data_IF_620603582053
#
_entry.id   IF_620603582053
#
_cell.length_a   1.000
_cell.length_b   1.000
_cell.length_c   1.000
_cell.angle_alpha   90.00
_cell.angle_beta   90.00
_cell.angle_gamma   90.00
#
_symmetry.space_group_name_H-M   'P 1'
#
loop_
_entity.id
_entity.type
_entity.pdbx_description
1 polymer ?
#
# COMPACT_ATOMS: atom_id res chain seq x y z
N UNK A 1 11.25 12.70 -13.95
CA UNK A 1 10.73 11.12 -13.54
C UNK A 1 9.07 10.79 -13.99
N UNK A 2 8.29 10.42 -15.68
CA UNK A 2 7.26 10.53 -16.11
C UNK A 2 6.79 9.02 -15.29
N UNK A 3 5.62 8.72 -14.56
CA UNK A 3 5.12 7.75 -14.27
C UNK A 3 3.74 7.86 -14.90
N UNK A 4 3.36 8.46 -15.45
CA UNK A 4 1.88 8.24 -15.69
C UNK A 4 1.54 7.54 -17.68
N UNK A 5 0.91 6.73 -17.72
CA UNK A 5 0.87 5.95 -18.90
C UNK A 5 0.21 6.45 -20.01
N UNK A 6 -0.41 7.31 -19.95
CA UNK A 6 -0.99 8.64 -20.90
C UNK A 6 0.08 9.03 -21.55
N UNK A 7 1.27 9.51 -21.03
CA UNK A 7 2.95 10.06 -21.67
C UNK A 7 3.67 8.94 -22.07
N UNK A 8 3.39 7.69 -22.46
CA UNK A 8 3.93 6.71 -22.68
C UNK A 8 3.94 6.00 -23.94
N UNK A 9 4.52 5.53 -24.68
CA UNK A 9 3.93 4.47 -25.72
C UNK A 9 5.36 4.19 -27.06
N UNK A 10 5.15 2.98 -27.39
CA UNK A 10 6.44 2.78 -28.37
C UNK A 10 7.60 2.60 -27.83
N UNK A 11 7.81 2.14 -26.45
CA UNK A 11 9.19 2.09 -25.71
C UNK A 11 9.76 0.68 -25.72
N UNK A 12 9.29 0.02 -26.47
CA UNK A 12 9.94 -1.63 -26.78
C UNK A 12 11.26 -1.52 -27.68
N UNK A 13 11.46 -0.45 -28.39
CA UNK A 13 12.59 -0.39 -29.04
C UNK A 13 13.36 0.52 -28.41
N UNK A 14 13.51 1.63 -27.41
CA UNK A 14 14.37 2.03 -26.67
C UNK A 14 15.20 1.12 -24.92
N UNK A 15 13.75 0.42 -24.83
CA UNK A 15 13.88 -0.54 -23.29
C UNK A 15 13.49 -1.60 -23.82
N UNK A 16 14.38 -2.76 -24.78
CA UNK A 16 13.88 -4.22 -24.56
C UNK A 16 14.26 -5.00 -23.54
N UNK A 17 14.96 -4.41 -23.31
CA UNK A 17 15.16 -5.37 -21.97
C UNK A 17 14.17 -5.72 -20.76
N UNK A 18 13.72 -4.21 -20.38
CA UNK A 18 12.28 -3.85 -19.75
C UNK A 18 11.71 -4.20 -20.20
N UNK A 19 11.08 -4.48 -21.17
CA UNK A 19 10.33 -4.82 -22.39
C UNK A 19 9.79 -6.17 -21.93
N UNK A 20 11.12 -6.92 -22.53
CA UNK A 20 10.81 -8.43 -22.19
C UNK A 20 10.74 -8.91 -20.65
N UNK A 21 11.46 -8.56 -20.08
CA UNK A 21 10.73 -8.82 -18.75
C UNK A 21 9.76 -8.50 -18.31
N UNK A 22 9.12 -7.44 -18.34
CA UNK A 22 7.58 -6.81 -18.76
C UNK A 22 7.00 -7.93 -19.15
N UNK A 23 7.09 -8.36 -19.57
CA UNK A 23 6.15 -9.56 -20.56
C UNK A 23 6.48 -10.54 -19.87
N UNK A 24 7.63 -11.31 -19.30
CA UNK A 24 7.62 -12.37 -18.48
C UNK A 24 6.59 -12.06 -17.16
N UNK A 25 7.17 -11.09 -16.61
CA UNK A 25 6.08 -10.95 -15.47
C UNK A 25 4.79 -10.99 -15.73
N UNK A 26 4.05 -10.41 -16.64
CA UNK A 26 2.73 -10.30 -16.93
C UNK A 26 2.13 -11.48 -17.48
N UNK A 27 3.49 -12.68 -17.86
CA UNK A 27 2.30 -13.59 -18.29
C UNK A 27 2.40 -14.34 -16.78
N UNK A 28 3.42 -14.45 -16.09
CA UNK A 28 3.26 -15.00 -14.83
C UNK A 28 2.35 -14.62 -13.58
N UNK A 29 2.09 -12.85 -14.22
CA UNK A 29 0.86 -12.64 -13.03
C UNK A 29 -0.68 -12.51 -13.51
N UNK A 30 -0.74 -13.14 -14.86
CA UNK A 30 -1.88 -13.25 -15.25
C UNK A 30 -2.65 -14.59 -15.09
N UNK A 31 -1.20 -15.52 -14.39
CA UNK A 31 -1.12 -16.86 -14.84
C UNK A 31 -1.42 -17.70 -15.97
N UNK A 32 -0.27 -17.57 -16.61
CA UNK A 32 -0.76 -18.20 -18.13
C UNK A 32 0.36 -19.48 -17.92
N UNK A 33 -0.47 -21.20 -18.48
CA UNK A 33 0.55 -22.09 -17.96
C UNK A 33 2.00 -21.97 -18.28
N UNK A 34 2.57 -22.66 -17.43
CA UNK A 34 4.20 -23.19 -17.12
C UNK A 34 4.75 -22.17 -16.71
N UNK A 35 4.12 -20.86 -16.30
CA UNK A 35 4.87 -19.56 -15.51
C UNK A 35 4.41 -20.17 -14.14
N UNK A 36 4.97 -19.48 -13.13
CA UNK A 36 4.89 -19.43 -11.41
C UNK A 36 3.75 -19.20 -10.80
N UNK A 37 3.42 -18.03 -11.63
CA UNK A 37 2.09 -17.55 -10.96
C UNK A 37 0.72 -18.70 -11.44
N UNK A 38 1.02 -19.30 -12.72
CA UNK A 38 -0.42 -20.14 -12.62
C UNK A 38 -0.42 -21.04 -11.86
N UNK A 39 0.98 -21.84 -11.44
CA UNK A 39 0.66 -22.90 -10.37
C UNK A 39 -0.45 -22.35 -9.13
N UNK A 40 0.30 -21.12 -8.70
CA UNK A 40 -0.22 -20.59 -7.59
C UNK A 40 -1.53 -20.21 -7.31
N UNK A 41 -2.25 -19.65 -8.90
CA UNK A 41 -3.29 -19.40 -8.79
C UNK A 41 -4.60 -20.28 -9.67
N UNK A 42 -4.23 -21.09 -9.90
CA UNK A 42 -4.95 -22.27 -10.61
C UNK A 42 -5.18 -23.09 -9.24
N UNK A 43 -4.46 -23.02 -8.13
CA UNK A 43 -4.62 -23.80 -7.13
C UNK A 43 -5.47 -23.12 -6.31
N UNK A 44 -5.49 -21.82 -5.78
CA UNK A 44 -5.98 -20.94 -5.53
C UNK A 44 -7.57 -21.23 -5.90
N UNK A 45 -7.32 -21.08 -6.55
CA UNK A 45 -9.33 -21.25 -7.89
C UNK A 45 -9.96 -22.91 -7.44
N UNK A 46 -9.21 -23.85 -7.66
CA UNK A 46 -9.72 -24.98 -7.33
C UNK A 46 -9.67 -25.40 -6.31
N UNK A 47 -8.99 -24.92 -5.15
CA UNK A 47 -9.35 -24.93 -3.01
C UNK A 47 -10.55 -23.86 -3.29
N UNK A 48 -10.81 -23.07 -4.22
CA UNK A 48 -12.07 -22.24 -3.45
C UNK A 48 -13.18 -23.01 -4.32
N UNK A 49 -12.97 -23.80 -5.44
CA UNK A 49 -14.17 -24.62 -6.19
C UNK A 49 -14.26 -25.72 -4.96
N UNK A 50 -13.23 -26.99 -4.39
CA UNK A 50 -13.88 -27.46 -3.27
C UNK A 50 -14.20 -27.44 -2.21
N UNK A 51 -14.51 -25.80 -1.94
CA UNK A 51 -14.15 -25.38 -0.16
C UNK A 51 -15.92 -25.85 -0.48
N UNK A 52 -16.55 -26.44 0.72
CA UNK A 52 -17.94 -26.12 1.42
C UNK A 52 -18.17 -25.01 2.16
N UNK A 53 -17.55 -23.99 2.56
CA UNK A 53 -17.43 -23.06 3.54
C UNK A 53 -18.79 -22.13 2.58
N UNK A 54 -19.37 -21.50 3.97
CA UNK A 54 -20.31 -20.56 3.52
C UNK A 54 -19.54 -19.44 2.84
N UNK A 55 -20.31 -18.93 1.75
CA UNK A 55 -19.47 -18.10 1.01
C UNK A 55 -18.20 -18.21 -0.17
N UNK A 56 -18.09 -19.51 -0.53
CA UNK A 56 -17.18 -20.13 -1.19
C UNK A 56 -18.06 -20.20 -2.70
N UNK A 57 -19.13 -20.20 -2.84
CA UNK A 57 -19.41 -19.97 -4.76
C UNK A 57 -19.47 -18.81 -4.50
N UNK A 58 -19.76 -17.84 -3.95
CA UNK A 58 -19.67 -16.29 -4.30
C UNK A 58 -18.10 -16.17 -4.51
N UNK A 59 -17.10 -16.25 -3.73
CA UNK A 59 -15.78 -16.46 -4.16
C UNK A 59 -15.31 -16.60 -5.18
N UNK A 60 -15.70 -18.17 -5.69
CA UNK A 60 -15.58 -18.67 -6.75
C UNK A 60 -15.58 -17.71 -7.96
N UNK A 61 -16.91 -17.28 -8.06
CA UNK A 61 -17.17 -16.05 -9.16
C UNK A 61 -16.59 -15.10 -9.31
N UNK A 62 -16.67 -14.53 -8.12
CA UNK A 62 -15.48 -13.31 -8.02
C UNK A 62 -13.67 -13.59 -8.00
N UNK A 63 -13.18 -14.71 -8.31
CA UNK A 63 -11.75 -14.82 -8.16
C UNK A 63 -12.13 -15.06 -9.70
N UNK A 64 -12.70 -15.98 -10.70
CA UNK A 64 -12.91 -16.40 -11.94
C UNK A 64 -13.34 -14.73 -12.67
N UNK A 65 -13.80 -14.15 -12.21
CA UNK A 65 -14.21 -12.75 -12.82
C UNK A 65 -12.69 -12.11 -12.52
N UNK A 66 -12.11 -11.81 -11.50
CA UNK A 66 -10.80 -11.53 -10.82
C UNK A 66 -9.95 -11.47 -12.27
N UNK A 67 -9.48 -13.11 -12.71
CA UNK A 67 -9.07 -13.55 -13.70
C UNK A 67 -9.18 -12.88 -15.31
N UNK A 68 -10.42 -12.56 -15.20
CA UNK A 68 -10.63 -11.83 -16.66
C UNK A 68 -9.89 -10.13 -16.78
N UNK A 69 -10.15 -9.59 -15.27
CA UNK A 69 -10.17 -8.23 -15.28
C UNK A 69 -8.64 -7.86 -15.27
N UNK A 70 -7.88 -9.13 -14.00
CA UNK A 70 -6.34 -9.18 -14.15
C UNK A 70 -5.78 -9.36 -15.58
N UNK A 71 -6.49 -9.97 -16.11
CA UNK A 71 -5.61 -10.15 -17.73
C UNK A 71 -5.74 -8.95 -18.51
N UNK A 72 -6.77 -8.35 -18.44
CA UNK A 72 -7.43 -6.89 -19.01
C UNK A 72 -6.41 -6.09 -18.79
N UNK A 73 -5.96 -5.47 -17.37
CA UNK A 73 -5.69 -4.66 -16.77
C UNK A 73 -3.82 -4.48 -17.54
N UNK A 74 -3.58 -5.84 -17.47
CA UNK A 74 -1.85 -6.00 -17.43
C UNK A 74 -1.31 -6.00 -18.73
N UNK A 75 -2.54 -5.89 -19.53
CA UNK A 75 -2.07 -6.35 -21.15
C UNK A 75 -1.94 -4.46 -21.24
N UNK A 76 -3.32 -4.16 -20.97
CA UNK A 76 -3.34 -2.71 -21.31
C UNK A 76 -2.04 -2.22 -20.86
N UNK A 77 -1.45 -2.28 -19.44
CA UNK A 77 -0.42 -1.41 -18.95
C UNK A 77 0.35 -1.70 -20.15
N UNK A 78 1.30 -2.60 -20.30
CA UNK A 78 2.19 -3.46 -21.35
C UNK A 78 1.76 -2.29 -22.59
N UNK A 79 0.80 -2.47 -23.23
CA UNK A 79 0.56 -1.87 -24.35
C UNK A 79 0.47 -0.33 -24.40
N UNK A 80 -0.09 0.07 -23.53
CA UNK A 80 0.15 1.88 -23.41
C UNK A 80 1.67 1.74 -22.97
N UNK A 81 2.30 1.32 -22.67
CA UNK A 81 3.94 1.65 -22.02
C UNK A 81 5.09 1.03 -23.22
N UNK A 82 4.72 -0.06 -23.76
CA UNK A 82 5.68 -0.47 -24.50
C UNK A 82 5.23 -0.16 -26.07
N UNK A 83 3.90 -0.63 -26.03
CA UNK A 83 3.59 -0.37 -28.05
C UNK A 83 2.62 1.35 -28.38
N UNK A 84 2.47 0.74 -29.32
CA UNK A 84 1.78 1.58 -30.12
C UNK A 84 2.48 3.01 -30.57
N UNK A 85 1.86 4.65 -30.50
CA UNK A 85 2.53 5.84 -30.70
C UNK A 85 3.26 6.11 -29.44
N UNK A 86 4.56 6.83 -29.91
CA UNK A 86 5.16 7.37 -28.73
C UNK A 86 4.29 8.85 -28.35
N UNK A 87 3.66 8.86 -27.11
CA UNK A 87 2.80 10.42 -26.60
C UNK A 87 3.63 11.08 -26.02
N UNK A 88 4.59 10.92 -25.74
CA UNK A 88 5.75 12.07 -24.98
C UNK A 88 6.60 12.84 -26.47
N UNK A 89 6.89 13.80 -25.83
CA UNK A 89 7.87 14.67 -27.20
C UNK A 89 9.19 15.08 -25.87
N UNK A 90 10.53 14.98 -26.99
CA UNK A 90 11.78 14.89 -26.40
C UNK A 90 12.14 16.87 -27.00
N UNK A 91 12.05 17.52 -25.83
CA UNK A 91 12.41 18.62 -25.77
C UNK A 91 13.80 19.39 -25.11
N UNK A 92 15.22 19.12 -25.46
CA UNK A 92 16.38 19.40 -25.06
C UNK A 92 16.60 20.75 -24.22
N UNK A 93 15.53 21.71 -24.68
CA UNK A 93 15.87 22.98 -23.81
C UNK A 93 14.98 22.80 -22.71
N UNK A 94 13.47 22.24 -22.44
CA UNK A 94 13.16 22.11 -21.37
C UNK A 94 13.48 22.10 -19.81
N UNK A 95 13.23 23.08 -19.30
CA UNK A 95 14.03 23.23 -18.10
C UNK A 95 13.81 22.13 -16.70
N UNK A 96 14.42 22.10 -15.78
CA UNK A 96 14.75 21.27 -14.83
C UNK A 96 13.10 20.65 -14.41
N UNK A 97 12.00 21.41 -14.34
CA UNK A 97 10.87 21.01 -15.16
C UNK A 97 9.73 20.68 -15.57
N UNK A 98 9.61 19.55 -16.86
CA UNK A 98 9.10 20.09 -17.96
C UNK A 98 7.53 19.61 -17.43
N UNK A 99 6.89 20.38 -18.53
CA UNK A 99 5.31 19.73 -18.71
C UNK A 99 5.17 18.58 -19.01
N UNK A 100 4.11 17.64 -18.21
CA UNK A 100 4.05 16.29 -18.42
C UNK A 100 3.76 15.91 -20.13
N UNK A 101 4.02 14.91 -20.32
CA UNK A 101 4.72 14.36 -21.94
C UNK A 101 5.94 14.70 -22.36
N UNK A 102 6.68 16.00 -21.78
CA UNK A 102 7.96 16.61 -22.40
C UNK A 102 9.20 15.87 -21.86
N UNK A 103 10.03 15.29 -22.49
CA UNK A 103 11.08 14.62 -21.53
C UNK A 103 12.45 15.07 -22.39
N UNK A 104 13.57 15.67 -21.69
CA UNK A 104 15.04 15.83 -21.85
C UNK A 104 15.71 15.92 -22.60
N UNK A 105 15.27 14.00 -22.82
CA UNK A 105 16.07 13.03 -23.41
C UNK A 105 15.27 11.53 -24.22
N UNK A 106 15.66 11.22 -25.14
CA UNK A 106 15.07 10.18 -25.30
C UNK A 106 15.51 9.24 -24.36
N UNK A 107 14.03 8.33 -24.32
CA UNK A 107 14.12 7.55 -23.34
C UNK A 107 15.25 6.14 -23.48
N UNK A 108 15.71 5.53 -22.85
CA UNK A 108 16.60 4.66 -23.24
C UNK A 108 16.52 3.55 -22.02
N UNK A 109 17.19 2.32 -22.26
CA UNK A 109 17.37 1.21 -21.42
C UNK A 109 17.97 1.58 -19.96
N UNK A 110 17.28 1.16 -18.69
CA UNK A 110 17.76 1.37 -17.67
C UNK A 110 19.35 1.12 -17.42
N UNK A 111 19.95 1.39 -16.72
CA UNK A 111 21.30 0.64 -15.93
C UNK A 111 21.46 -0.27 -15.65
N UNK A 112 22.45 -1.23 -15.42
CA UNK A 112 22.41 -2.73 -15.38
C UNK A 112 22.13 -2.98 -13.66
N UNK A 113 21.91 -1.77 -13.17
CA UNK A 113 21.52 -2.04 -11.50
C UNK A 113 20.31 -2.17 -11.57
N UNK A 114 19.86 -1.90 -12.46
CA UNK A 114 18.03 -2.21 -12.39
C UNK A 114 17.70 -3.32 -13.70
N UNK A 115 18.43 -3.65 -14.13
CA UNK A 115 18.09 -4.62 -15.25
C UNK A 115 18.68 -5.89 -15.36
N UNK A 116 19.74 -6.20 -14.44
CA UNK A 116 20.05 -7.53 -13.91
C UNK A 116 19.11 -7.53 -12.63
N UNK A 117 18.46 -7.29 -11.99
CA UNK A 117 17.77 -7.30 -10.78
C UNK A 117 16.21 -7.76 -11.51
N UNK A 118 15.98 -7.38 -13.05
CA UNK A 118 15.02 -7.84 -13.43
C UNK A 118 14.88 -9.40 -13.98
N UNK A 119 15.80 -9.23 -14.94
CA UNK A 119 16.42 -10.81 -15.16
C UNK A 119 16.29 -11.70 -14.71
N UNK A 120 17.17 -11.57 -13.20
CA UNK A 120 17.56 -12.81 -12.09
C UNK A 120 15.71 -12.76 -11.42
N UNK A 121 14.49 -11.60 -11.94
CA UNK A 121 13.40 -12.04 -10.76
C UNK A 121 12.48 -12.88 -12.34
N UNK A 122 12.68 -12.66 -13.66
CA UNK A 122 12.31 -13.05 -14.67
C UNK A 122 12.27 -14.75 -15.31
N UNK A 123 13.89 -15.07 -14.70
CA UNK A 123 14.42 -16.64 -14.47
C UNK A 123 13.44 -17.11 -13.62
N UNK A 124 13.14 -17.06 -12.46
CA UNK A 124 12.10 -17.55 -11.21
C UNK A 124 10.70 -17.57 -11.87
N UNK A 125 10.37 -16.23 -12.22
CA UNK A 125 8.77 -16.34 -12.59
C UNK A 125 8.39 -17.17 -13.97
N UNK A 126 9.14 -17.68 -14.59
CA UNK A 126 9.21 -18.91 -15.42
C UNK A 126 9.40 -20.69 -14.70
N UNK A 127 10.15 -20.73 -14.09
CA UNK A 127 10.56 -22.02 -13.69
C UNK A 127 10.05 -22.15 -12.00
N UNK A 128 10.01 -21.59 -11.07
CA UNK A 128 10.09 -21.81 -10.06
C UNK A 128 8.78 -22.55 -9.46
N UNK A 129 7.73 -21.78 -10.23
CA UNK A 129 6.34 -22.56 -10.33
C UNK A 129 6.06 -24.10 -10.36
N UNK A 130 6.72 -24.31 -11.60
CA UNK A 130 6.89 -25.75 -12.02
C UNK A 130 7.73 -27.02 -11.03
N UNK A 131 8.97 -25.92 -10.65
CA UNK A 131 9.49 -27.37 -9.78
C UNK A 131 9.04 -27.17 -8.17
N UNK A 132 8.47 -26.07 -7.67
CA UNK A 132 8.16 -25.77 -6.23
C UNK A 132 6.73 -26.20 -5.86
N UNK A 133 5.41 -27.02 -6.79
CA UNK A 133 4.33 -26.72 -6.82
C UNK A 133 3.93 -28.18 -6.29
N UNK A 134 4.20 -29.40 -6.59
CA UNK A 134 4.53 -30.57 -5.92
C UNK A 134 5.11 -30.92 -4.35
N UNK A 135 6.32 -30.39 -4.56
CA UNK A 135 6.91 -30.40 -3.06
C UNK A 135 6.24 -29.35 -2.13
N UNK A 136 5.60 -28.20 -2.42
CA UNK A 136 5.25 -27.23 -1.47
C UNK A 136 3.44 -27.22 -1.09
N UNK A 137 2.91 -27.98 -2.18
CA UNK A 137 1.39 -28.02 -1.86
C UNK A 137 0.95 -29.70 -1.35
N UNK A 138 1.81 -30.65 -2.05
CA UNK A 138 1.15 -31.92 -1.98
C UNK A 138 2.31 -32.56 -1.47
N UNK A 139 3.30 -32.56 -1.16
CA UNK A 139 4.47 -33.36 -0.67
C UNK A 139 5.43 -33.24 0.68
N UNK A 140 4.30 -32.19 1.34
CA UNK A 140 4.17 -31.89 3.05
C UNK A 140 5.56 -31.12 3.24
N UNK A 141 6.13 -30.07 2.20
CA UNK A 141 7.27 -29.23 2.89
C UNK A 141 7.14 -28.80 3.88
N UNK A 142 5.98 -27.97 4.17
CA UNK A 142 5.42 -26.84 5.33
C UNK A 142 4.40 -27.49 6.02
N UNK A 143 4.39 -29.31 6.28
CA UNK A 143 3.88 -29.61 7.32
C UNK A 143 4.46 -29.68 8.25
N UNK A 144 5.41 -29.44 9.09
CA UNK A 144 5.82 -29.03 10.16
C UNK A 144 5.62 -27.53 10.64
N UNK A 145 5.34 -26.38 9.47
CA UNK A 145 5.03 -25.21 10.18
C UNK A 145 3.21 -24.80 9.84
N UNK A 146 2.78 -25.73 8.80
CA UNK A 146 1.44 -25.30 8.80
C UNK A 146 0.89 -26.82 9.18
N UNK A 147 0.07 -26.85 10.32
CA UNK A 147 -1.19 -28.12 10.67
C UNK A 147 -2.22 -27.22 9.76
N UNK A 148 -3.23 -28.02 8.58
CA UNK A 148 -4.75 -27.94 8.42
C UNK A 148 -5.46 -28.93 9.24
N UNK A 149 -6.89 -28.79 10.11
CA UNK A 149 -7.74 -29.30 10.71
C UNK A 149 -8.37 -30.28 9.23
N UNK A 150 -8.42 -31.24 9.53
CA UNK A 150 -8.82 -32.66 8.21
C UNK A 150 -10.00 -31.77 7.47
N UNK A 151 -11.21 -31.51 8.09
CA UNK A 151 -12.45 -30.86 7.81
C UNK A 151 -12.33 -29.53 6.86
N UNK A 152 -11.03 -28.98 7.07
CA UNK A 152 -10.33 -27.59 6.52
C UNK A 152 -9.41 -27.95 5.41
N UNK A 153 -8.83 -29.55 5.05
CA UNK A 153 -7.67 -29.52 4.33
C UNK A 153 -8.61 -29.81 2.78
N UNK A 154 -8.58 -28.82 2.06
CA UNK A 154 -8.93 -28.41 0.55
C UNK A 154 -7.76 -29.31 -0.29
N UNK A 155 -6.68 -28.71 0.13
CA UNK A 155 -5.50 -28.67 -0.79
C UNK A 155 -5.22 -30.42 -0.82
N UNK A 156 -5.41 -31.13 0.10
CA UNK A 156 -5.72 -33.02 0.25
C UNK A 156 -6.70 -32.84 -0.91
N UNK A 157 -8.37 -32.22 -0.77
CA UNK A 157 -8.78 -32.58 -1.72
C UNK A 157 -7.83 -32.67 -3.34
N UNK A 158 -7.30 -31.25 -3.75
CA UNK A 158 -7.25 -30.87 -5.19
C UNK A 158 -6.13 -32.20 -5.26
N UNK A 159 -5.43 -32.09 -4.31
CA UNK A 159 -4.09 -33.47 -4.33
C UNK A 159 -4.55 -34.64 -4.97
N UNK A 160 -5.66 -34.74 -4.56
CA UNK A 160 -6.09 -36.50 -5.82
C UNK A 160 -5.90 -36.19 -6.90
N UNK A 161 -6.26 -34.62 -7.44
CA UNK A 161 -6.06 -34.45 -9.00
C UNK A 161 -5.12 -34.25 -9.51
N UNK A 162 -3.60 -33.99 -8.49
CA UNK A 162 -2.50 -33.66 -9.00
C UNK A 162 -1.64 -34.54 -9.28
N UNK A 163 -1.34 -34.80 -11.20
CA UNK A 163 -0.73 -35.59 -11.75
C UNK A 163 0.35 -35.20 -12.09
N UNK A 164 0.67 -34.12 -11.76
CA UNK A 164 2.39 -33.41 -11.77
C UNK A 164 2.00 -32.50 -12.65
N UNK A 165 3.10 -31.15 -12.20
CA UNK A 165 3.05 -29.62 -12.76
C UNK A 165 2.79 -30.07 -14.38
N UNK A 166 3.17 -30.36 -15.10
CA UNK A 166 2.90 -30.59 -16.58
C UNK A 166 1.67 -31.21 -17.16
N UNK A 167 1.21 -31.66 -16.10
CA UNK A 167 -0.21 -32.63 -16.43
C UNK A 167 -1.09 -31.24 -16.15
N UNK A 168 -1.23 -31.02 -14.77
CA UNK A 168 -1.66 -29.96 -14.24
C UNK A 168 -1.56 -28.30 -15.56
N UNK A 169 -1.12 -27.78 -15.95
CA UNK A 169 -0.34 -26.76 -17.02
C UNK A 169 -1.11 -27.39 -18.08
N UNK A 170 -0.60 -28.34 -18.85
CA UNK A 170 -1.39 -29.21 -19.94
C UNK A 170 -3.21 -28.96 -19.91
N UNK A 171 -3.90 -29.73 -18.43
CA UNK A 171 -5.26 -29.70 -18.15
C UNK A 171 -5.85 -28.00 -18.05
N UNK A 172 -5.05 -27.33 -18.15
CA UNK A 172 -5.57 -25.78 -17.59
C UNK A 172 -6.19 -25.19 -19.17
N UNK A 173 -5.78 -25.43 -20.37
CA UNK A 173 -6.02 -25.06 -21.36
C UNK A 173 -7.33 -25.46 -21.39
N UNK A 174 -7.78 -26.68 -20.74
CA UNK A 174 -9.02 -27.01 -21.44
C UNK A 174 -10.19 -26.17 -19.84
N UNK A 175 -9.32 -25.99 -19.24
CA UNK A 175 -10.72 -24.86 -17.76
C UNK A 175 -11.15 -23.43 -18.47
N UNK A 176 -12.04 -23.13 -17.30
CA UNK A 176 -12.69 -21.57 -17.34
C UNK A 176 -11.71 -20.97 -17.82
N UNK A 177 -10.82 -20.63 -16.37
CA UNK A 177 -9.68 -20.06 -15.61
C UNK A 177 -8.88 -19.51 -17.08
N UNK A 178 -8.30 -20.47 -17.85
CA UNK A 178 -7.67 -20.19 -19.11
C UNK A 178 -8.14 -19.54 -20.09
N UNK A 179 -9.52 -19.87 -20.65
CA UNK A 179 -10.55 -18.73 -21.65
C UNK A 179 -11.01 -17.46 -20.93
N UNK A 180 -10.78 -17.42 -19.76
CA UNK A 180 -11.51 -16.42 -19.08
C UNK A 180 -9.89 -15.14 -19.13
N UNK A 181 -8.86 -15.57 -18.86
CA UNK A 181 -7.73 -14.63 -18.99
C UNK A 181 -7.47 -14.87 -20.03
N UNK A 182 -7.51 -15.42 -21.49
CA UNK A 182 -7.50 -15.16 -23.29
C UNK A 182 -8.47 -13.86 -23.24
N UNK A 183 -9.91 -14.22 -22.74
CA UNK A 183 -10.62 -13.08 -22.78
C UNK A 183 -10.51 -11.89 -22.61
N UNK A 184 -9.51 -11.58 -21.60
CA UNK A 184 -9.52 -10.51 -20.93
C UNK A 184 -8.27 -10.08 -22.00
N UNK A 185 -7.02 -10.96 -22.44
CA UNK A 185 -6.05 -10.14 -23.03
C UNK A 185 -6.23 -9.59 -24.45
N UNK A 186 -7.83 -10.45 -25.35
CA UNK A 186 -8.15 -10.26 -26.66
C UNK A 186 -8.61 -9.18 -26.21
N UNK A 187 -9.55 -9.01 -25.50
CA UNK A 187 -10.15 -7.24 -24.91
C UNK A 187 -9.18 -6.26 -24.89
N UNK A 188 -8.19 -6.71 -23.91
CA UNK A 188 -7.15 -5.50 -23.79
C UNK A 188 -6.52 -5.24 -25.21
N UNK A 189 -6.01 -6.36 -26.36
CA UNK A 189 -5.44 -5.89 -27.44
C UNK A 189 -6.47 -5.43 -28.49
N UNK A 190 -7.85 -5.86 -28.33
CA UNK A 190 -8.78 -5.17 -29.59
C UNK A 190 -8.96 -2.89 -28.91
N UNK A 191 -9.08 -3.16 -27.50
CA UNK A 191 -9.16 -1.79 -27.33
C UNK A 191 -7.94 -0.98 -27.37
N UNK A 192 -7.02 -1.38 -26.99
CA UNK A 192 -5.84 -0.80 -26.46
C UNK A 192 -4.76 -0.36 -27.91
N UNK A 193 -4.64 -1.56 -28.29
CA UNK A 193 -3.58 -2.00 -29.55
C UNK A 193 -4.55 -2.24 -30.96
N UNK A 194 -5.61 -2.54 -31.58
CA UNK A 194 -6.14 -2.65 -32.52
C UNK A 194 -7.37 -1.45 -33.02
N UNK A 195 -8.19 -0.92 -31.79
CA UNK A 195 -8.87 0.20 -31.46
C UNK A 195 -9.03 1.18 -30.83
N UNK A 196 -7.84 1.74 -30.95
CA UNK A 196 -7.80 2.98 -29.70
C UNK A 196 -8.87 3.84 -29.60
N UNK A 197 -9.56 4.58 -30.49
CA UNK A 197 -10.68 4.88 -30.27
C UNK A 197 -12.27 4.78 -29.39
N UNK A 198 -12.12 3.11 -29.34
CA UNK A 198 -13.09 2.49 -28.74
C UNK A 198 -12.95 2.84 -27.14
N UNK A 199 -11.70 2.68 -26.28
CA UNK A 199 -11.37 3.28 -25.24
C UNK A 199 -12.21 4.55 -25.16
N UNK A 200 -11.77 5.63 -26.02
CA UNK A 200 -12.50 6.91 -26.04
C UNK A 200 -13.89 6.79 -26.23
N UNK A 201 -14.47 6.32 -26.72
CA UNK A 201 -16.22 5.74 -27.03
C UNK A 201 -16.73 4.93 -25.70
N UNK A 202 -16.43 4.45 -25.44
CA UNK A 202 -16.51 3.77 -24.18
C UNK A 202 -16.56 4.80 -22.68
N UNK A 203 -15.68 5.32 -22.92
CA UNK A 203 -15.15 6.64 -21.96
C UNK A 203 -16.18 7.63 -21.90
N UNK A 204 -16.74 8.39 -23.43
CA UNK A 204 -18.22 9.16 -23.41
C UNK A 204 -19.03 8.48 -23.40
N UNK A 205 -19.70 7.40 -23.72
CA UNK A 205 -20.63 6.32 -23.60
C UNK A 205 -21.29 6.38 -21.83
N UNK A 206 -20.20 6.03 -20.93
CA UNK A 206 -20.77 5.82 -19.58
C UNK A 206 -19.29 6.64 -18.86
N UNK A 207 -19.93 7.75 -19.07
CA UNK A 207 -18.95 9.08 -17.74
C UNK A 207 -19.46 8.80 -16.73
N UNK A 208 -20.60 8.20 -16.25
CA UNK A 208 -20.76 8.09 -14.65
C UNK A 208 -19.86 6.59 -14.46
N UNK A 209 -20.02 5.44 -14.95
CA UNK A 209 -18.92 4.49 -14.30
C UNK A 209 -17.34 5.37 -14.39
N UNK A 210 -17.46 5.91 -15.32
CA UNK A 210 -15.83 6.24 -16.05
C UNK A 210 -15.67 7.48 -14.40
N UNK A 211 -16.12 8.24 -14.15
CA UNK A 211 -15.72 9.04 -12.67
C UNK A 211 -16.09 8.46 -12.05
N UNK A 212 -16.76 7.21 -11.61
CA UNK A 212 -16.47 6.25 -10.38
C UNK A 212 -15.22 5.50 -10.06
N UNK A 213 -14.63 4.82 -11.27
CA UNK A 213 -13.50 4.09 -11.24
C UNK A 213 -12.17 5.53 -11.33
N UNK A 214 -11.55 6.24 -11.92
CA UNK A 214 -11.42 7.27 -11.79
C UNK A 214 -10.62 7.70 -10.28
N UNK A 215 -11.94 8.10 -10.18
CA UNK A 215 -12.24 8.76 -8.12
C UNK A 215 -12.11 7.22 -7.19
N UNK A 216 -11.42 6.03 -8.35
CA UNK A 216 -10.93 4.97 -6.91
C UNK A 216 -12.45 4.69 -5.83
N UNK A 217 -13.76 4.61 -6.68
CA UNK A 217 -15.13 4.42 -6.00
C UNK A 217 -15.14 5.21 -5.07
N UNK A 218 -14.52 6.29 -4.63
CA UNK A 218 -14.79 7.22 -3.86
C UNK A 218 -14.35 6.98 -2.22
N UNK A 219 -13.59 5.64 -2.81
CA UNK A 219 -13.19 4.78 -1.11
C UNK A 219 -12.33 5.90 -0.05
N UNK A 220 -11.04 6.42 -1.13
CA UNK A 220 -10.28 6.97 -0.34
C UNK A 220 -10.90 8.93 0.24
N UNK A 221 -12.10 9.16 -0.55
CA UNK A 221 -12.44 10.58 0.14
C UNK A 221 -13.38 10.23 1.41
N UNK A 222 -13.89 8.88 1.53
CA UNK A 222 -14.78 8.19 2.46
C UNK A 222 -13.99 8.09 3.56
N UNK A 223 -12.98 7.61 3.62
CA UNK A 223 -11.66 7.46 4.46
C UNK A 223 -11.56 8.68 4.77
N UNK A 224 -10.75 9.62 4.03
CA UNK A 224 -10.43 10.99 4.23
C UNK A 224 -11.29 11.76 5.61
N UNK A 225 -12.51 11.46 5.09
CA UNK A 225 -13.37 12.47 5.66
C UNK A 225 -14.41 11.62 7.19
N UNK A 226 -14.39 10.13 6.90
CA UNK A 226 -14.77 9.58 7.77
C UNK A 226 -14.01 8.97 9.45
N UNK A 227 -12.45 9.10 9.11
CA UNK A 227 -11.75 8.74 9.67
C UNK A 227 -10.56 9.39 9.63
N UNK A 228 -9.90 10.20 9.10
CA UNK A 228 -8.59 10.83 8.99
C UNK A 228 -8.79 11.86 9.79
N UNK A 229 -9.68 13.00 8.73
CA UNK A 229 -10.73 14.33 8.99
C UNK A 229 -10.85 14.12 10.62
N UNK A 230 -11.18 13.12 11.20
CA UNK A 230 -12.24 12.76 13.05
C UNK A 230 -10.76 12.72 13.68
N UNK A 231 -9.68 11.89 13.39
CA UNK A 231 -8.85 11.53 14.14
C UNK A 231 -7.97 12.74 14.34
N UNK A 232 -7.34 13.46 13.05
CA UNK A 232 -7.02 14.72 13.24
C UNK A 232 -7.39 15.98 13.73
N UNK A 233 -8.98 15.58 13.74
CA UNK A 233 -9.69 17.00 14.89
C UNK A 233 -9.60 16.85 16.17
N UNK A 234 -9.65 15.09 16.46
CA UNK A 234 -9.37 15.21 17.76
C UNK A 234 -7.73 15.54 18.43
N UNK A 235 -6.83 15.28 17.65
CA UNK A 235 -5.78 15.03 18.12
C UNK A 235 -5.32 17.16 17.96
N UNK A 236 -6.08 17.67 17.02
CA UNK A 236 -6.06 19.14 17.33
C UNK A 236 -6.55 19.64 18.58
N UNK A 237 -7.47 19.10 18.97
CA UNK A 237 -8.39 19.31 20.45
C UNK A 237 -7.67 18.91 21.69
N UNK A 238 -6.79 17.55 21.74
CA UNK A 238 -6.37 17.34 22.53
C UNK A 238 -5.36 18.04 22.84
N UNK A 239 -4.33 18.40 21.46
CA UNK A 239 -2.97 19.45 21.36
C UNK A 239 -3.55 20.65 22.36
N UNK A 240 -4.92 21.32 21.50
CA UNK A 240 -5.28 23.01 22.08
C UNK A 240 -5.51 22.80 23.27
N UNK A 241 -6.31 21.70 23.82
CA UNK A 241 -7.24 22.03 25.47
C UNK A 241 -6.36 21.16 26.64
N UNK A 242 -5.44 19.76 26.06
CA UNK A 242 -4.69 19.03 27.30
C UNK A 242 -3.47 19.57 27.31
N UNK A 243 -2.82 19.59 25.96
CA UNK A 243 -1.43 20.28 25.67
C UNK A 243 -1.33 21.37 26.37
N UNK A 244 -1.48 22.32 25.41
CA UNK A 244 -1.24 23.87 25.55
C UNK A 244 -2.05 24.50 26.34
N UNK A 245 -3.48 23.92 27.07
CA UNK A 245 -4.32 25.01 27.97
C UNK A 245 -3.91 23.86 29.20
N UNK A 246 -3.80 22.70 29.59
CA UNK A 246 -3.79 22.18 30.96
C UNK A 246 -2.32 21.87 31.38
N UNK A 247 -1.54 21.50 30.52
CA UNK A 247 -0.55 20.99 30.88
C UNK A 247 0.81 22.16 30.78
N UNK A 248 0.59 22.57 29.66
CA UNK A 248 1.64 24.10 29.36
C UNK A 248 1.13 25.17 30.60
N UNK A 249 -0.26 25.50 30.19
CA UNK A 249 -0.39 26.56 30.23
C UNK A 249 -1.21 26.58 31.82
N UNK A 250 -1.77 25.94 32.71
CA UNK A 250 -1.92 25.73 33.36
C UNK A 250 -0.94 24.93 34.97
N UNK A 251 -0.14 24.09 34.62
CA UNK A 251 0.42 22.75 35.47
C UNK A 251 1.81 23.53 35.68
N UNK A 252 2.00 23.83 33.88
CA UNK A 252 3.89 24.22 34.29
C UNK A 252 4.01 25.78 34.53
N UNK A 253 2.84 27.03 33.53
CA UNK A 253 3.02 28.53 33.64
C UNK A 253 2.28 28.61 35.23
N UNK A 254 0.97 27.77 35.00
CA UNK A 254 0.11 28.18 36.65
C UNK A 254 1.52 28.10 37.47
N UNK A 255 2.09 27.27 37.89
CA UNK A 255 3.05 26.70 39.32
C UNK A 255 4.08 27.81 39.12
N UNK A 256 4.19 28.23 38.05
CA UNK A 256 5.52 29.20 37.94
C UNK A 256 5.09 30.60 38.49
N UNK A 257 3.61 30.83 37.96
CA UNK A 257 2.99 32.16 38.04
C UNK A 257 2.67 32.21 40.45
N UNK A 258 2.24 30.86 40.19
CA UNK A 258 2.00 30.86 41.73
C UNK A 258 3.30 30.90 42.64
N UNK A 259 4.37 30.28 41.76
CA UNK A 259 5.80 30.83 42.72
C UNK A 259 5.73 31.60 42.91
N UNK A 260 6.09 32.72 41.58
CA UNK A 260 6.69 33.88 41.48
C UNK A 260 5.16 34.90 42.26
N UNK A 261 3.85 34.28 42.27
CA UNK A 261 3.06 35.25 43.41
C UNK A 261 3.42 35.16 44.72
N UNK A 262 3.70 34.00 45.37
CA UNK A 262 4.67 33.67 46.50
C UNK A 262 5.46 34.42 46.70
N UNK A 263 6.92 34.27 46.13
CA UNK A 263 7.83 35.23 45.83
C UNK A 263 7.32 36.90 46.28
N UNK A 264 6.66 36.89 45.12
CA UNK A 264 6.26 38.82 45.18
C UNK A 264 5.80 38.87 46.76
N UNK A 265 4.65 38.23 47.84
CA UNK A 265 3.97 38.60 48.72
C UNK A 265 5.51 38.56 49.86
N UNK A 266 6.17 37.69 49.74
CA UNK A 266 7.27 37.05 51.07
C UNK A 266 8.61 38.41 50.48
N UNK A 267 8.29 38.55 49.49
CA UNK A 267 9.41 40.02 49.38
C UNK A 267 8.92 41.20 49.85
N UNK A 268 7.62 41.48 50.22
CA UNK A 268 7.34 43.05 50.95
C UNK A 268 7.83 42.65 52.21
N UNK A 269 7.97 41.42 52.98
CA UNK A 269 8.64 41.65 54.39
C UNK A 269 9.96 41.69 54.57
N UNK A 270 10.63 41.43 53.24
CA UNK A 270 12.10 42.17 53.27
C UNK A 270 11.80 43.42 53.20
N UNK A 271 12.05 44.35 53.89
CA UNK A 271 11.70 45.96 53.96
C UNK A 271 13.47 46.77 53.89
N UNK A 272 14.16 45.97 53.82
CA UNK A 272 15.69 46.41 53.97
C UNK A 272 16.48 47.22 54.76
N UNK A 273 15.57 47.04 56.41
CA UNK A 273 15.35 47.85 57.10
C UNK A 273 16.36 47.17 58.51
N UNK A 274 17.61 47.06 59.00
CA UNK A 274 18.20 46.10 59.60
C UNK A 274 16.89 46.40 60.63
N UNK A 275 16.77 47.28 61.49
CA UNK A 275 16.02 47.12 62.90
C UNK A 275 14.88 46.36 62.82
N UNK A 276 14.40 46.46 61.70
CA UNK A 276 13.27 45.32 61.82
C UNK A 276 13.24 44.23 61.66
N UNK A 277 14.54 43.71 61.11
CA UNK A 277 15.08 42.19 61.19
C UNK A 277 15.60 41.58 62.08
N UNK A 278 15.99 42.63 63.42
CA UNK A 278 16.22 42.50 64.36
C UNK A 278 15.40 42.51 65.85
N UNK A 279 14.50 43.68 65.18
CA UNK A 279 13.31 43.79 66.19
C UNK A 279 12.40 42.13 65.76
N UNK A 280 12.40 41.64 64.59
CA UNK A 280 11.31 40.30 64.41
C UNK A 280 12.06 39.11 65.41
N UNK A 281 13.66 38.91 64.82
CA UNK A 281 14.29 37.78 65.88
C UNK A 281 13.95 37.83 67.30
N UNK A 282 14.29 39.43 67.64
CA UNK A 282 13.10 39.40 68.93
C UNK A 282 12.46 38.87 69.18
N UNK A 283 11.57 39.42 68.97
CA UNK A 283 10.25 38.69 69.03
C UNK A 283 9.80 37.19 69.19
N UNK A 284 10.76 36.47 67.66
CA UNK A 284 10.71 35.51 67.45
C UNK A 284 11.39 34.61 68.58
N UNK A 285 12.22 35.10 69.29
CA UNK A 285 13.21 34.41 70.53
C UNK A 285 12.05 34.31 71.24
N UNK A 286 11.54 35.56 71.76
CA UNK A 286 10.53 35.90 72.79
C UNK A 286 9.97 34.70 72.89
N UNK A 287 8.87 34.33 71.84
CA UNK A 287 7.69 33.40 71.04
C UNK A 287 8.36 32.24 71.30
N UNK A 288 9.72 31.39 71.38
CA UNK A 288 10.48 30.22 71.39
C UNK A 288 10.40 30.18 72.88
N UNK A 289 11.01 31.10 73.18
CA UNK A 289 10.69 30.67 74.91
C UNK A 289 10.21 30.83 75.36
N UNK A 290 8.50 31.45 75.08
CA UNK A 290 7.15 31.58 76.14
C UNK A 290 6.76 29.86 75.85
N UNK A 291 7.00 29.64 74.36
CA UNK A 291 6.30 28.10 73.99
C UNK A 291 6.98 27.12 74.72
N UNK A 292 8.18 27.65 74.97
CA UNK A 292 9.38 26.34 75.65
C UNK A 292 8.70 26.26 77.29
N UNK A 293 8.31 27.55 77.80
CA UNK A 293 8.14 27.42 79.29
C UNK A 293 7.01 27.53 79.76
N UNK A 294 5.64 27.24 78.20
CA UNK A 294 4.50 26.77 78.76
C UNK A 294 4.35 25.36 78.14
N UNK A 295 5.28 24.53 77.82
CA UNK A 295 5.51 22.57 77.67
C UNK A 295 6.26 22.27 78.42
N UNK A 296 6.64 22.82 79.07
CA UNK A 296 7.10 22.45 80.64
C UNK A 296 6.52 22.44 81.78
#
# INVERSE_FOLDING_TARGET
>A
HQQDMRFMGGLRKQMPVTWITAWIGTLALIGFPFFAGFYSKDAIIEAVHESSRFGASIAYWAVLLGVVVTSFYSFRLLYLTFHGQPRYTVDVGAGDHPPDGVLQHLPHESPMVVTVPLILLAIPSIVIGYLTIGPVLFEGWLADSITVLPQNDVVAAVGHHFHGATAMATHALQTAPFWLMITGFVLATVIYLLRPALADRLQQRMPGLHRLLENKFYVDEFYQKAFVARVLGIGNRLWDKVDAGVIDGWLVNGSGRLVDGLAARVRVWQSGYLFQYAFAMIVGLIAILAIWVMLK
#
